data_IF_609031393042
#
_entry.id   IF_609031393042
#
_cell.length_a   1.000
_cell.length_b   1.000
_cell.length_c   1.000
_cell.angle_alpha   90.00
_cell.angle_beta   90.00
_cell.angle_gamma   90.00
#
_symmetry.space_group_name_H-M   'P 1'
#
loop_
_entity.id
_entity.type
_entity.pdbx_description
1 polymer ?
#
# COMPACT_ATOMS: atom_id res chain seq x y z
N UNK A 1 2.18 -0.06 0.27
CA UNK A 1 1.02 -0.27 1.23
C UNK A 1 0.95 -1.76 2.38
N UNK A 2 0.50 -1.30 3.29
CA UNK A 2 0.61 -3.16 4.03
C UNK A 2 -0.47 -3.89 3.86
N UNK A 3 -0.26 -5.24 3.88
CA UNK A 3 -1.38 -6.01 3.69
C UNK A 3 -1.25 -7.06 5.30
N UNK A 4 -2.51 -7.94 5.14
CA UNK A 4 -2.33 -8.73 6.19
C UNK A 4 -2.74 -10.04 5.43
N UNK A 5 -1.47 -11.17 5.64
CA UNK A 5 -1.41 -12.19 5.07
C UNK A 5 -2.97 -12.74 6.00
N UNK A 6 -4.02 -13.68 4.62
CA UNK A 6 -5.33 -14.25 5.24
C UNK A 6 -5.11 -15.56 5.35
N UNK A 7 -3.76 -15.74 4.87
CA UNK A 7 -3.30 -17.70 4.89
C UNK A 7 -1.32 -17.40 4.90
N UNK A 8 -1.25 -18.49 5.67
CA UNK A 8 0.13 -18.85 5.14
C UNK A 8 1.21 -19.65 3.36
N UNK A 9 2.09 -18.94 3.49
CA UNK A 9 2.56 -19.19 2.24
C UNK A 9 4.11 -19.59 2.51
N UNK A 10 4.51 -20.76 1.53
CA UNK A 10 5.86 -21.07 1.47
C UNK A 10 6.78 -20.69 0.11
N UNK A 11 7.68 -20.31 -0.24
CA UNK A 11 7.99 -19.83 -1.03
C UNK A 11 8.74 -21.23 -1.78
N UNK A 12 8.42 -21.55 -2.90
CA UNK A 12 8.36 -22.60 -3.86
C UNK A 12 10.03 -21.99 -4.82
N UNK A 13 9.89 -20.52 -5.09
CA UNK A 13 11.10 -19.97 -5.98
C UNK A 13 11.76 -18.87 -5.20
N UNK A 14 12.94 -18.75 -5.91
CA UNK A 14 13.97 -17.89 -5.20
C UNK A 14 13.79 -16.61 -4.96
N UNK A 15 12.69 -16.04 -5.85
CA UNK A 15 12.11 -14.34 -6.26
C UNK A 15 11.28 -14.54 -5.36
N UNK A 16 10.35 -15.43 -4.58
CA UNK A 16 9.47 -15.28 -3.83
C UNK A 16 9.49 -15.74 -2.40
N UNK A 17 8.91 -14.88 -1.67
CA UNK A 17 8.61 -15.08 0.35
C UNK A 17 7.85 -15.40 0.73
N UNK A 18 8.04 -16.75 1.41
CA UNK A 18 7.36 -17.11 2.67
C UNK A 18 6.76 -16.37 3.87
N UNK A 19 5.58 -16.50 4.38
CA UNK A 19 4.95 -15.88 5.28
C UNK A 19 3.79 -16.56 5.95
N UNK A 20 3.49 -15.91 6.97
CA UNK A 20 2.42 -17.10 7.32
C UNK A 20 1.01 -16.51 7.57
N UNK A 21 -0.04 -17.32 8.08
CA UNK A 21 -0.91 -16.13 7.94
C UNK A 21 -1.11 -15.19 9.17
N UNK A 22 -1.42 -13.64 9.31
CA UNK A 22 -1.86 -13.09 10.49
C UNK A 22 -0.24 -11.73 10.04
N UNK A 23 0.83 -12.26 9.71
CA UNK A 23 1.76 -11.77 9.08
C UNK A 23 1.48 -10.07 8.13
N UNK A 24 1.84 -9.16 8.84
CA UNK A 24 1.74 -7.73 8.02
C UNK A 24 3.14 -7.69 6.87
N UNK A 25 2.12 -7.84 5.88
CA UNK A 25 3.07 -7.15 4.69
C UNK A 25 3.33 -6.14 3.86
N UNK A 26 4.43 -5.37 3.62
CA UNK A 26 4.82 -4.33 3.04
C UNK A 26 4.95 -4.77 1.37
N UNK A 27 3.25 -4.05 0.78
CA UNK A 27 3.54 -4.55 -0.48
C UNK A 27 3.94 -3.07 -1.08
N UNK A 28 5.12 -3.15 -1.96
CA UNK A 28 5.81 -2.41 -3.06
C UNK A 28 5.37 -2.34 -4.62
N UNK A 29 4.42 -3.17 -5.17
CA UNK A 29 4.45 -2.86 -6.49
C UNK A 29 3.04 -3.97 -6.71
N UNK A 30 2.21 -3.26 -7.07
CA UNK A 30 1.29 -3.95 -7.81
C UNK A 30 0.86 -3.73 -9.52
N UNK A 31 0.94 -4.36 -10.03
CA UNK A 31 0.41 -4.70 -11.69
C UNK A 31 -0.58 -5.07 -12.04
N UNK A 32 -1.66 -4.31 -12.91
CA UNK A 32 -2.99 -5.19 -12.55
C UNK A 32 -3.42 -5.96 -13.32
N UNK A 33 -2.18 -6.78 -14.39
CA UNK A 33 -2.31 -7.80 -14.93
C UNK A 33 -1.50 -9.43 -14.05
N UNK A 34 -1.04 -8.90 -12.83
CA UNK A 34 -0.32 -10.23 -12.34
C UNK A 34 -1.32 -10.20 -11.34
N UNK A 35 -1.10 -11.27 -11.08
CA UNK A 35 -2.32 -12.39 -9.62
C UNK A 35 -0.78 -12.29 -8.79
N UNK A 36 0.56 -11.45 -8.67
CA UNK A 36 1.28 -11.78 -7.58
C UNK A 36 2.30 -10.05 -7.18
N UNK A 37 2.03 -9.85 -6.55
CA UNK A 37 2.70 -8.59 -6.04
C UNK A 37 3.88 -8.67 -5.54
N UNK A 38 4.67 -7.41 -5.56
CA UNK A 38 6.20 -7.29 -5.24
C UNK A 38 5.58 -6.73 -3.78
N UNK A 39 6.30 -7.62 -2.75
CA UNK A 39 6.20 -7.08 -1.34
C UNK A 39 7.35 -7.05 -0.59
N UNK A 40 7.60 -6.56 0.61
CA UNK A 40 8.85 -7.01 1.62
C UNK A 40 8.14 -7.62 2.93
N UNK A 41 8.52 -8.91 3.19
CA UNK A 41 8.38 -9.32 4.60
C UNK A 41 9.91 -9.63 5.43
N UNK A 42 10.28 -9.15 6.74
CA UNK A 42 11.17 -9.51 7.47
C UNK A 42 12.00 -8.95 7.01
N UNK A 43 11.94 -7.43 6.04
CA UNK A 43 13.48 -7.16 5.36
C UNK A 43 13.66 -7.78 4.12
N UNK A 44 13.10 -9.17 3.05
CA UNK A 44 13.14 -9.75 2.04
C UNK A 44 12.29 -9.12 1.20
N UNK A 45 12.46 -8.58 0.39
CA UNK A 45 11.68 -8.49 -1.22
C UNK A 45 11.55 -9.36 -2.09
N UNK A 46 10.68 -9.77 -2.50
CA UNK A 46 10.22 -10.56 -3.65
C UNK A 46 8.56 -10.91 -3.38
N UNK A 47 8.11 -11.43 -4.11
CA UNK A 47 7.06 -11.98 -4.88
C UNK A 47 5.90 -12.73 -3.52
N UNK A 48 4.55 -11.98 -3.36
CA UNK A 48 3.35 -12.41 -3.01
C UNK A 48 2.56 -12.75 -3.56
N UNK A 49 1.68 -14.12 -3.72
CA UNK A 49 0.58 -14.07 -4.22
C UNK A 49 -1.20 -12.98 -3.85
N UNK A 50 -1.14 -12.57 -4.32
CA UNK A 50 -2.74 -11.47 -4.48
C UNK A 50 -3.81 -12.33 -3.21
N UNK A 51 -4.11 -13.81 -3.76
CA UNK A 51 -5.37 -13.75 -3.50
C UNK A 51 -4.91 -14.69 -1.67
N UNK A 52 -3.67 -14.74 -1.28
CA UNK A 52 -3.14 -14.70 -0.21
C UNK A 52 -3.18 -13.73 0.88
N UNK A 53 -3.21 -12.33 0.60
CA UNK A 53 -3.00 -11.17 1.15
C UNK A 53 -4.48 -10.45 0.82
N UNK A 54 -5.01 -9.50 2.20
CA UNK A 54 -5.91 -8.85 2.06
C UNK A 54 -5.10 -7.43 2.71
N UNK A 55 -4.81 -6.30 1.35
CA UNK A 55 -4.40 -5.20 1.75
C UNK A 55 -5.49 -4.62 2.86
N UNK A 56 -4.45 -4.11 3.51
CA UNK A 56 -5.04 -3.45 5.09
C UNK A 56 -6.34 -2.66 4.27
N UNK A 57 -7.47 -2.82 4.15
CA UNK A 57 -8.43 -1.27 4.42
C UNK A 57 -7.86 -0.41 5.18
N UNK A 58 -6.80 0.41 4.91
CA UNK A 58 -6.24 1.87 5.77
C UNK A 58 -7.36 2.83 5.20
N UNK A 59 -8.45 3.50 5.99
CA UNK A 59 -9.53 4.05 5.93
C UNK A 59 -10.00 5.14 5.14
N UNK A 60 -8.42 5.58 5.44
CA UNK A 60 -8.11 6.99 4.72
C UNK A 60 -7.10 6.58 3.62
N UNK A 61 -6.73 5.29 3.20
CA UNK A 61 -6.39 5.29 1.61
C UNK A 61 -7.29 5.39 0.51
N UNK A 62 -7.71 6.34 -0.27
CA UNK A 62 -8.81 6.09 -1.65
C UNK A 62 -8.37 5.96 -2.67
N UNK A 63 -7.36 5.71 -2.44
CA UNK A 63 -6.62 5.40 -4.24
C UNK A 63 -6.67 6.69 -5.15
N UNK A 64 -7.36 6.01 -6.63
CA UNK A 64 -7.21 7.06 -7.24
C UNK A 64 -8.57 7.60 -7.23
N UNK A 65 -8.61 8.64 -6.12
CA UNK A 65 -9.76 9.62 -6.21
C UNK A 65 -9.60 11.14 -6.44
N UNK A 66 -10.59 11.35 -7.19
CA UNK A 66 -10.53 13.29 -7.55
C UNK A 66 -10.49 13.27 -6.38
N UNK A 67 -9.97 15.08 -6.61
CA UNK A 67 -9.65 16.66 -5.73
C UNK A 67 -11.27 16.05 -6.00
N UNK A 68 -11.69 16.81 -6.41
CA UNK A 68 -13.44 17.03 -6.22
C UNK A 68 -14.57 15.97 -5.38
N UNK A 69 -13.99 14.96 -5.72
CA UNK A 69 -14.86 13.97 -4.99
C UNK A 69 -14.48 13.70 -3.31
N UNK A 70 -12.65 13.85 -3.78
CA UNK A 70 -12.53 13.98 -2.13
C UNK A 70 -13.01 15.20 -1.18
N UNK A 71 -13.07 16.14 -1.99
CA UNK A 71 -13.96 17.28 -1.26
C UNK A 71 -15.79 17.05 -0.83
N UNK A 72 -15.96 16.48 -1.91
CA UNK A 72 -17.64 15.59 -1.46
C UNK A 72 -17.58 15.00 -0.48
N UNK A 73 -16.50 14.36 -0.03
CA UNK A 73 -16.24 13.21 0.74
C UNK A 73 -16.29 13.63 2.60
N UNK A 74 -15.58 14.71 2.02
CA UNK A 74 -14.81 15.23 3.64
C UNK A 74 -15.46 16.43 3.68
N UNK A 75 -15.90 16.96 3.24
CA UNK A 75 -17.21 18.40 3.24
C UNK A 75 -18.35 17.85 4.20
N UNK A 76 -17.97 18.62 5.59
CA UNK A 76 -18.70 18.12 6.56
C UNK A 76 -18.60 17.11 7.27
N UNK A 77 -17.62 16.44 7.49
CA UNK A 77 -16.75 15.89 8.70
C UNK A 77 -15.79 16.83 9.62
N UNK A 78 -16.06 16.15 10.66
CA UNK A 78 -15.25 16.87 11.31
C UNK A 78 -14.04 17.19 11.27
N UNK A 79 -13.41 18.28 11.90
CA UNK A 79 -11.81 19.14 11.40
C UNK A 79 -11.13 17.86 11.87
N UNK A 80 -9.91 17.30 10.82
CA UNK A 80 -8.70 16.21 10.71
C UNK A 80 -9.48 15.07 9.98
N UNK A 81 -10.33 15.22 9.88
CA UNK A 81 -10.84 13.58 9.07
C UNK A 81 -10.45 13.75 7.86
N UNK A 82 -9.33 12.82 6.99
CA UNK A 82 -8.57 12.87 5.85
C UNK A 82 -8.95 11.33 5.21
N UNK A 83 -8.35 12.12 3.76
CA UNK A 83 -7.72 10.60 2.92
C UNK A 83 -6.85 10.73 2.43
N UNK A 84 -5.75 10.02 2.21
CA UNK A 84 -4.44 10.39 0.72
C UNK A 84 -5.09 9.35 -0.07
N UNK A 85 -4.65 10.26 -1.03
CA UNK A 85 -5.56 10.07 -2.49
C UNK A 85 -4.14 10.13 -4.17
N UNK A 86 -4.24 9.30 -4.59
CA UNK A 86 -3.12 9.84 -5.98
C UNK A 86 -4.08 10.98 -6.88
N UNK A 87 -2.33 11.69 -7.13
CA UNK A 87 -2.61 12.99 -7.41
C UNK A 87 -3.10 12.43 -9.24
N UNK A 88 -4.47 12.98 -9.26
CA UNK A 88 -4.79 13.41 -10.82
C UNK A 88 -3.89 14.05 -11.77
N UNK A 89 -3.34 15.47 -10.94
CA UNK A 89 -2.60 16.42 -11.69
C UNK A 89 -1.54 15.77 -12.17
N UNK A 90 -0.60 14.67 -11.18
CA UNK A 90 0.70 14.24 -11.54
C UNK A 90 1.27 12.38 -11.12
N UNK A 91 0.85 12.08 -12.29
CA UNK A 91 0.97 10.23 -11.90
C UNK A 91 2.19 10.02 -11.16
N UNK A 92 2.08 9.32 -10.01
CA UNK A 92 3.16 8.93 -9.24
C UNK A 92 3.21 9.50 -7.81
N UNK A 93 2.53 10.84 -7.68
CA UNK A 93 2.32 11.53 -6.70
C UNK A 93 1.23 11.59 -5.64
N UNK A 94 1.05 11.51 -4.49
CA UNK A 94 -0.05 11.67 -3.50
C UNK A 94 -0.51 12.69 -2.96
N UNK A 95 -1.49 12.83 -2.49
CA UNK A 95 -2.18 14.15 -1.62
C UNK A 95 -2.90 13.87 -0.84
N UNK A 96 -3.06 14.69 0.56
CA UNK A 96 -3.62 14.05 1.63
C UNK A 96 -4.43 15.27 1.99
N UNK A 97 -6.02 15.11 1.68
CA UNK A 97 -6.95 15.67 1.53
C UNK A 97 -7.56 15.80 2.88
N UNK A 98 -7.90 16.80 3.69
CA UNK A 98 -7.98 17.32 5.33
C UNK A 98 -9.32 17.97 5.04
N UNK A 99 -10.18 17.31 6.13
CA UNK A 99 -11.92 18.39 6.52
C UNK A 99 -11.00 19.66 8.06
N UNK A 100 -11.68 20.21 7.23
CA UNK A 100 -11.51 21.82 7.80
C UNK A 100 -12.79 21.96 8.61
N UNK A 101 -13.75 21.08 8.85
CA UNK A 101 -15.54 21.34 8.71
C UNK A 101 -15.92 22.23 7.73
N UNK A 102 -15.38 23.59 7.53
CA UNK A 102 -16.64 24.03 6.45
C UNK A 102 -15.63 24.34 4.95
N UNK A 103 -14.37 23.73 5.10
CA UNK A 103 -13.58 23.25 3.51
C UNK A 103 -12.92 22.03 3.87
N UNK A 104 -12.15 21.63 2.77
CA UNK A 104 -11.28 20.82 2.28
C UNK A 104 -9.79 21.35 2.31
N UNK A 105 -9.01 20.73 2.58
CA UNK A 105 -7.78 21.41 2.51
C UNK A 105 -6.84 20.16 1.95
N UNK A 106 -6.03 20.61 1.09
CA UNK A 106 -4.99 19.79 0.13
C UNK A 106 -3.51 19.70 0.45
N UNK A 107 -2.87 18.47 1.01
CA UNK A 107 -1.17 18.83 1.28
C UNK A 107 -0.99 17.57 0.09
N UNK A 108 -0.06 18.33 -0.78
CA UNK A 108 0.82 17.87 -1.52
C UNK A 108 1.79 16.85 -0.62
N UNK A 109 1.86 15.24 -0.69
CA UNK A 109 2.69 14.45 -0.87
C UNK A 109 4.12 14.31 -1.87
N UNK A 110 5.50 15.13 -1.30
CA UNK A 110 6.23 14.83 -2.50
C UNK A 110 6.96 13.02 -2.12
N UNK A 111 7.26 12.83 -2.87
CA UNK A 111 8.09 11.50 -2.90
C UNK A 111 9.39 11.62 -3.59
N UNK A 112 10.46 11.48 -3.08
CA UNK A 112 11.52 11.08 -3.55
C UNK A 112 12.54 10.47 -2.62
N UNK A 113 13.31 9.49 -3.65
CA UNK A 113 14.43 8.13 -3.12
C UNK A 113 13.80 7.27 -2.18
N UNK A 114 12.26 6.75 -2.06
CA UNK A 114 11.90 6.26 -1.50
C UNK A 114 11.15 7.12 -0.36
N UNK A 115 11.00 8.14 0.10
CA UNK A 115 11.15 9.09 1.25
C UNK A 115 9.91 9.73 0.97
N UNK A 116 8.81 9.73 1.87
CA UNK A 116 7.47 10.72 1.52
C UNK A 116 7.28 11.63 2.85
N UNK A 117 7.28 13.19 2.23
CA UNK A 117 6.69 14.27 3.29
C UNK A 117 6.02 15.32 2.28
N UNK A 118 5.51 16.24 3.53
CA UNK A 118 4.60 17.15 2.84
C UNK A 118 5.19 19.00 3.16
N UNK A 119 6.32 18.55 4.39
CA UNK A 119 6.75 20.42 5.22
C UNK A 119 8.17 19.49 5.12
N UNK A 120 9.23 20.05 5.85
CA UNK A 120 10.19 19.21 6.48
C UNK A 120 10.54 18.09 7.08
N UNK A 121 9.58 17.08 7.33
CA UNK A 121 9.78 15.79 7.78
C UNK A 121 9.39 14.98 6.74
N UNK A 122 10.50 14.20 7.18
CA UNK A 122 10.53 13.02 6.20
C UNK A 122 10.31 11.62 6.37
N UNK A 123 9.55 10.92 5.85
CA UNK A 123 9.31 9.79 6.48
C UNK A 123 9.55 8.07 5.46
N UNK A 124 9.75 7.08 5.88
CA UNK A 124 10.04 5.87 5.24
C UNK A 124 8.95 5.23 4.43
N UNK A 125 7.25 6.11 4.93
CA UNK A 125 6.45 5.40 4.37
C UNK A 125 5.29 6.31 4.45
N UNK A 126 4.17 6.07 3.72
CA UNK A 126 3.21 6.84 3.78
C UNK A 126 2.22 6.94 5.17
N UNK A 127 2.59 5.72 5.86
CA UNK A 127 2.03 5.02 6.91
C UNK A 127 2.40 5.79 8.43
N UNK A 128 3.82 5.69 8.09
CA UNK A 128 4.41 6.50 9.41
C UNK A 128 4.76 8.15 9.08
N UNK A 129 3.87 8.90 7.68
CA UNK A 129 3.80 9.72 7.74
C UNK A 129 2.80 10.30 8.24
N UNK A 130 1.16 9.64 8.03
CA UNK A 130 0.13 9.49 8.30
C UNK A 130 0.04 9.46 10.30
N UNK A 131 1.18 8.27 10.33
CA UNK A 131 0.68 8.19 12.40
C UNK A 131 1.22 9.45 13.02
N UNK A 132 2.81 10.17 11.96
CA UNK A 132 3.07 11.23 12.73
C UNK A 132 2.27 12.28 12.82
N UNK A 133 1.49 12.64 11.95
CA UNK A 133 0.44 13.45 11.80
C UNK A 133 -1.15 13.42 12.47
N UNK A 134 -0.74 12.11 13.02
CA UNK A 134 -1.87 11.69 14.01
C UNK A 134 -2.18 12.49 15.73
N UNK A 135 -0.48 12.72 15.54
CA UNK A 135 -0.47 13.79 17.06
C UNK A 135 0.38 14.86 16.91
N UNK A 136 0.93 15.52 15.49
CA UNK A 136 1.86 16.50 15.30
C UNK A 136 0.60 17.18 14.49
N UNK A 137 0.92 18.53 14.83
CA UNK A 137 -0.65 19.26 13.69
C UNK A 137 0.05 19.18 12.17
N UNK A 138 -0.73 18.68 11.13
CA UNK A 138 -0.69 18.96 9.98
C UNK A 138 -0.28 20.48 9.07
N UNK A 139 -0.92 21.03 10.04
CA UNK A 139 -1.52 22.83 9.78
C UNK A 139 -1.08 24.00 10.66
N UNK A 140 0.32 24.85 9.79
CA UNK A 140 0.95 26.12 10.35
C UNK A 140 -0.29 27.29 11.39
N UNK A 141 -1.36 27.15 10.67
CA UNK A 141 -2.22 28.19 11.63
C UNK A 141 -3.07 27.34 12.62
N UNK A 142 -3.31 26.47 12.46
CA UNK A 142 -4.65 25.60 13.43
C UNK A 142 -3.45 24.60 13.63
N UNK A 143 -3.69 24.17 14.78
CA UNK A 143 -3.30 22.69 15.25
C UNK A 143 -4.86 21.59 14.44
N UNK A 144 -4.37 21.21 13.50
CA UNK A 144 -5.17 20.47 12.74
C UNK A 144 -4.56 18.84 13.16
N UNK A 145 -5.18 17.59 13.66
CA UNK A 145 -4.15 16.31 13.36
C UNK A 145 -5.14 15.73 12.60
N UNK A 146 -4.75 14.64 12.10
CA UNK A 146 -5.36 13.81 11.19
C UNK A 146 -6.08 12.89 12.24
N UNK A 147 -7.15 12.71 11.33
CA UNK A 147 -8.55 11.25 12.39
C UNK A 147 -8.89 10.66 11.10
N UNK A 148 -9.04 9.11 11.25
CA UNK A 148 -9.53 8.01 10.44
C UNK A 148 -10.65 8.58 10.40
N UNK A 149 -11.25 8.55 8.85
CA UNK A 149 -12.50 8.95 8.67
C UNK A 149 -13.16 7.70 8.74
N UNK A 150 -14.78 8.60 9.96
CA UNK A 150 -15.23 7.43 9.74
C UNK A 150 -15.97 5.64 8.89
N UNK A 151 -15.63 4.60 9.85
CA UNK A 151 -16.07 3.71 8.54
C UNK A 151 -17.37 3.53 8.38
N UNK A 152 -17.32 3.74 7.09
CA UNK A 152 -18.38 3.72 6.44
C UNK A 152 -18.96 2.30 6.12
N UNK A 153 -20.24 2.06 7.34
CA UNK A 153 -20.71 1.03 7.62
C UNK A 153 -20.44 -0.21 5.76
N UNK A 154 -20.78 0.65 4.86
CA UNK A 154 -20.33 0.15 3.40
C UNK A 154 -18.84 -0.36 2.89
N UNK A 155 -17.88 -0.07 3.96
CA UNK A 155 -16.37 -0.60 4.02
C UNK A 155 -16.39 -1.48 4.70
N UNK A 156 -17.28 -1.87 6.19
CA UNK A 156 -17.36 -2.88 6.92
C UNK A 156 -18.56 -3.72 5.90
N UNK A 157 -19.18 -4.03 5.13
CA UNK A 157 -20.21 -4.32 3.92
C UNK A 157 -19.54 -5.20 2.85
N UNK A 158 -18.09 -4.24 2.66
CA UNK A 158 -17.33 -5.24 1.92
C UNK A 158 -16.60 -5.92 2.86
N UNK A 159 -17.07 -6.92 3.65
CA UNK A 159 -15.89 -7.84 3.88
C UNK A 159 -15.06 -7.93 2.98
N UNK A 160 -13.81 -7.69 3.06
CA UNK A 160 -12.48 -8.25 2.53
C UNK A 160 -12.66 -9.75 1.88
N UNK A 161 -14.00 -9.44 0.79
CA UNK A 161 -14.04 -10.79 0.45
C UNK A 161 -12.92 -10.96 -0.59
N UNK A 162 -11.76 -11.48 -0.68
CA UNK A 162 -11.37 -12.43 -1.97
C UNK A 162 -12.88 -12.98 -2.96
N UNK A 163 -12.80 -12.51 -3.69
CA UNK A 163 -13.87 -13.29 -4.17
C UNK A 163 -13.83 -14.54 -4.81
N UNK A 164 -12.75 -15.14 -4.29
CA UNK A 164 -12.46 -16.24 -4.96
C UNK A 164 -11.95 -17.17 -3.94
N UNK A 165 -13.18 -18.30 -4.06
CA UNK A 165 -13.73 -19.06 -2.95
C UNK A 165 -11.84 -20.06 -2.95
N UNK A 166 -11.04 -20.11 -1.71
CA UNK A 166 -10.09 -21.18 -2.02
C UNK A 166 -10.43 -22.58 -2.74
N UNK A 167 -9.74 -22.32 -4.28
CA UNK A 167 -9.77 -23.80 -5.06
C UNK A 167 -9.58 -24.84 -3.79
N UNK A 168 -9.16 -25.05 -3.13
CA UNK A 168 -7.90 -26.47 -2.40
C UNK A 168 -8.97 -26.14 -1.43
N UNK A 169 -9.93 -26.30 -0.71
CA UNK A 169 -11.03 -26.31 0.46
C UNK A 169 -10.96 -27.93 0.42
N UNK A 170 -10.06 -28.76 0.52
CA UNK A 170 -10.12 -30.09 1.66
C UNK A 170 -9.66 -29.71 3.20
N UNK A 171 -10.45 -30.05 4.07
CA UNK A 171 -10.18 -30.03 5.39
C UNK A 171 -8.46 -30.48 6.01
N UNK A 172 -8.17 -30.00 6.95
CA UNK A 172 -7.00 -30.45 7.04
C UNK A 172 -5.44 -29.82 7.07
N UNK A 173 -5.23 -28.88 5.94
CA UNK A 173 -3.82 -27.92 6.11
C UNK A 173 -4.04 -26.50 6.10
N UNK A 174 -3.42 -25.71 7.44
CA UNK A 174 -3.10 -24.64 7.75
C UNK A 174 -2.29 -24.02 6.08
N UNK A 175 -1.71 -24.78 5.13
CA UNK A 175 -0.38 -24.21 4.65
C UNK A 175 -1.18 -24.59 3.02
N UNK A 176 -1.59 -23.54 1.92
CA UNK A 176 -1.93 -24.11 0.83
C UNK A 176 -0.56 -24.43 0.03
N UNK A 177 -0.67 -25.60 -1.01
CA UNK A 177 0.57 -25.53 -1.68
C UNK A 177 0.19 -24.98 -2.82
N UNK A 178 1.73 -23.94 -2.93
CA UNK A 178 1.87 -23.50 -4.19
C UNK A 178 1.05 -22.84 -5.32
N UNK A 179 1.11 -22.02 -5.45
CA UNK A 179 0.72 -20.85 -6.90
C UNK A 179 0.64 -21.63 -8.18
N UNK A 180 0.83 -22.67 -8.60
CA UNK A 180 1.39 -23.10 -9.74
C UNK A 180 0.48 -22.93 -10.44
N UNK A 181 -0.65 -22.43 -11.13
CA UNK A 181 -1.45 -22.19 -11.80
C UNK A 181 -1.23 -20.67 -12.44
N UNK A 182 -0.31 -20.12 -12.48
CA UNK A 182 0.01 -18.89 -12.50
C UNK A 182 1.55 -18.38 -12.46
N UNK A 183 2.48 -18.78 -12.92
CA UNK A 183 3.88 -18.08 -13.02
C UNK A 183 4.05 -16.49 -12.99
N UNK A 184 4.24 -16.26 -11.78
CA UNK A 184 4.86 -14.64 -11.35
C UNK A 184 5.39 -13.96 -12.48
N UNK A 185 5.62 -12.78 -13.19
CA UNK A 185 5.89 -12.08 -14.49
C UNK A 185 7.91 -12.10 -13.73
N UNK A 186 8.54 -13.10 -14.52
CA UNK A 186 10.30 -12.98 -14.73
C UNK A 186 10.10 -11.80 -15.26
N UNK A 187 10.86 -10.91 -14.18
CA UNK A 187 11.48 -9.86 -13.89
C UNK A 187 12.69 -10.28 -15.23
N UNK A 188 12.91 -8.99 -15.96
CA UNK A 188 14.17 -9.17 -17.15
C UNK A 188 15.12 -9.27 -15.99
N UNK A 189 16.27 -10.36 -16.10
CA UNK A 189 17.23 -10.84 -15.12
C UNK A 189 18.28 -9.07 -15.68
N UNK A 190 18.66 -8.50 -14.37
CA UNK A 190 19.80 -7.62 -14.63
C UNK A 190 20.67 -7.88 -15.12
N UNK A 191 20.76 -7.97 -16.47
CA UNK A 191 22.09 -8.23 -17.70
C UNK A 191 23.37 -8.03 -16.44
N UNK A 192 24.06 -8.73 -16.17
CA UNK A 192 25.36 -8.55 -15.66
C UNK A 192 26.36 -7.82 -16.75
N UNK A 193 26.67 -6.64 -16.18
CA UNK A 193 26.98 -5.77 -17.25
C UNK A 193 28.27 -6.02 -16.47
N UNK A 194 29.53 -7.08 -17.75
CA UNK A 194 30.61 -7.65 -17.73
C UNK A 194 31.47 -6.33 -17.74
N UNK A 195 32.19 -6.23 -16.86
CA UNK A 195 33.31 -5.10 -16.16
C UNK A 195 34.52 -5.15 -17.67
N UNK A 196 34.49 -4.41 -18.63
CA UNK A 196 35.70 -4.79 -19.84
C UNK A 196 37.29 -4.90 -18.81
N UNK A 197 37.80 -6.18 -18.46
CA UNK A 197 39.35 -6.49 -18.05
C UNK A 197 39.96 -5.28 -19.30
N UNK A 198 40.64 -4.84 -18.15
CA UNK A 198 41.75 -3.36 -19.28
C UNK A 198 42.80 -3.77 -19.56
N UNK A 199 43.49 -4.70 -20.71
CA UNK A 199 44.62 -5.63 -21.12
C UNK A 199 45.53 -4.34 -20.97
N UNK A 200 47.01 -4.48 -20.44
CA UNK A 200 48.09 -3.55 -20.07
C UNK A 200 48.75 -3.74 -21.06
N UNK A 201 49.39 -2.88 -22.20
CA UNK A 201 50.64 -3.06 -23.04
C UNK A 201 51.42 -1.55 -23.01
#
# INVERSE_FOLDING_TARGET
>A
MEAVALFSFTASEADEISFQKGDIIKVTEMEDDSCWFTAEVQGKRGYVPENYISLLPYPWFAGPVSRLDAEKRLRWQDTGVFLVRESESAPGEFSVSVSYGDRVEHFRVLEGGGQYCIWDESFSSLNRLVDFYRTHSIAVEKVVLLRDPPVSPRLLSQPGRNPYPNPYKSSSQESIPSARLFSHPSHPEKERVLEPVMAVR
#
